data_IF_430664491884
#
_entry.id   IF_430664491884
#
_cell.length_a   1.000
_cell.length_b   1.000
_cell.length_c   1.000
_cell.angle_alpha   90.00
_cell.angle_beta   90.00
_cell.angle_gamma   90.00
#
_symmetry.space_group_name_H-M   'P 1'
#
loop_
_entity.id
_entity.type
_entity.pdbx_description
1 polymer ?
#
# COMPACT_ATOMS: atom_id res chain seq x y z
N UNK A 1 3.16 -13.90 -29.54
CA UNK A 1 3.12 -12.63 -29.35
C UNK A 1 3.18 -12.11 -31.07
N UNK A 2 3.08 -11.71 -32.07
CA UNK A 2 3.77 -10.98 -33.27
C UNK A 2 4.34 -9.54 -32.61
N UNK A 3 5.17 -9.30 -33.66
CA UNK A 3 5.86 -7.73 -33.42
C UNK A 3 4.65 -6.25 -33.81
N UNK A 4 3.95 -6.83 -34.61
CA UNK A 4 2.54 -6.18 -34.20
C UNK A 4 1.94 -5.78 -33.40
N UNK A 5 1.59 -6.69 -32.66
CA UNK A 5 0.73 -7.02 -30.87
C UNK A 5 1.27 -5.76 -30.10
N UNK A 6 3.16 -5.81 -30.30
CA UNK A 6 3.91 -5.26 -29.57
C UNK A 6 4.22 -3.81 -29.46
N UNK A 7 4.06 -3.38 -30.56
CA UNK A 7 4.11 -1.97 -31.65
C UNK A 7 2.33 -1.50 -30.89
N UNK A 8 1.59 -2.10 -31.20
CA UNK A 8 0.38 -1.40 -30.50
C UNK A 8 0.22 -1.58 -29.23
N UNK A 9 0.40 -2.60 -28.44
CA UNK A 9 0.24 -1.96 -26.48
C UNK A 9 1.23 -1.04 -26.48
N UNK A 10 2.38 -0.80 -27.24
CA UNK A 10 3.56 -0.09 -26.84
C UNK A 10 3.24 1.35 -27.54
N UNK A 11 2.14 1.67 -28.25
CA UNK A 11 1.20 2.98 -28.79
C UNK A 11 0.53 2.90 -27.93
N UNK A 12 -0.56 2.21 -27.41
CA UNK A 12 -1.58 2.26 -26.70
C UNK A 12 -1.13 2.77 -25.42
N UNK A 13 0.11 1.65 -24.82
CA UNK A 13 0.60 2.51 -23.44
C UNK A 13 0.74 4.05 -22.98
N UNK A 14 1.47 4.39 -24.46
CA UNK A 14 2.40 5.98 -24.61
C UNK A 14 0.84 6.85 -24.44
N UNK A 15 0.05 6.63 -24.95
CA UNK A 15 -1.14 7.54 -25.35
C UNK A 15 -1.73 7.32 -24.13
N UNK A 16 -2.18 6.39 -22.87
CA UNK A 16 -2.49 6.46 -21.62
C UNK A 16 -1.77 7.10 -20.48
N UNK A 17 -0.56 7.49 -20.91
CA UNK A 17 0.87 7.76 -19.74
C UNK A 17 0.74 9.28 -20.50
N UNK A 18 0.11 9.90 -21.57
CA UNK A 18 -0.01 11.14 -21.61
C UNK A 18 -1.08 11.88 -21.12
N UNK A 19 -2.24 11.26 -21.02
CA UNK A 19 -4.00 11.35 -20.75
C UNK A 19 -3.84 11.51 -19.53
N UNK A 20 -2.87 10.24 -18.42
CA UNK A 20 -2.63 10.60 -16.93
C UNK A 20 -1.67 11.33 -16.41
N UNK A 21 -0.49 11.66 -17.48
CA UNK A 21 0.10 12.66 -17.27
C UNK A 21 -0.39 14.31 -16.91
N UNK A 22 -1.79 14.36 -18.17
CA UNK A 22 -2.27 15.56 -18.77
C UNK A 22 -3.40 15.78 -17.30
N UNK A 23 -4.46 14.25 -16.67
CA UNK A 23 -4.90 14.96 -15.52
C UNK A 23 -4.30 15.41 -14.32
N UNK A 24 -3.08 14.52 -14.14
CA UNK A 24 -2.11 14.87 -12.94
C UNK A 24 -1.60 16.20 -13.01
N UNK A 25 -1.62 16.93 -14.13
CA UNK A 25 -1.06 18.07 -14.28
C UNK A 25 -2.24 19.16 -13.93
N UNK A 26 -3.13 18.65 -14.07
CA UNK A 26 -4.66 19.42 -14.63
C UNK A 26 -5.33 19.57 -12.83
N UNK A 27 -4.98 18.00 -12.03
CA UNK A 27 -5.54 18.15 -10.88
C UNK A 27 -4.55 18.02 -9.82
N UNK A 28 -3.68 18.25 -9.32
CA UNK A 28 -2.31 18.08 -8.62
C UNK A 28 -1.33 19.73 -9.60
N UNK A 29 -1.61 20.64 -8.49
CA UNK A 29 -0.54 21.82 -9.14
C UNK A 29 0.50 21.52 -8.69
N UNK A 30 0.78 20.98 -7.47
CA UNK A 30 2.22 20.45 -7.35
C UNK A 30 3.16 19.58 -8.16
N UNK A 31 2.54 18.98 -8.75
CA UNK A 31 2.78 17.76 -9.71
C UNK A 31 2.99 18.73 -11.41
N UNK A 32 2.49 19.93 -11.25
CA UNK A 32 2.51 20.16 -12.47
C UNK A 32 3.83 21.27 -12.71
N UNK A 33 4.14 22.10 -11.11
CA UNK A 33 5.12 22.74 -10.68
C UNK A 33 6.48 22.09 -11.15
N UNK A 34 6.13 20.90 -10.89
CA UNK A 34 7.54 19.91 -10.79
C UNK A 34 8.07 19.97 -9.35
N UNK A 35 6.99 20.41 -8.48
CA UNK A 35 7.85 20.33 -6.71
C UNK A 35 6.81 19.25 -6.21
N UNK A 36 6.26 18.24 -6.44
CA UNK A 36 5.75 17.04 -6.23
C UNK A 36 6.80 16.28 -5.81
N UNK A 37 6.61 15.71 -4.67
CA UNK A 37 7.56 14.31 -3.91
C UNK A 37 7.53 12.96 -4.86
N UNK A 38 6.81 13.04 -5.81
CA UNK A 38 5.73 11.79 -6.72
C UNK A 38 6.51 12.14 -8.07
N UNK A 39 7.05 11.42 -8.83
CA UNK A 39 7.66 11.59 -10.21
C UNK A 39 6.85 11.05 -11.21
N UNK A 40 6.31 9.89 -10.38
CA UNK A 40 5.16 9.31 -11.82
C UNK A 40 3.46 9.96 -11.52
N UNK A 41 3.24 10.15 -12.38
CA UNK A 41 1.60 10.85 -12.83
C UNK A 41 0.69 9.98 -11.95
N UNK A 42 0.13 8.59 -11.83
CA UNK A 42 -0.44 7.97 -11.40
C UNK A 42 -0.56 8.31 -9.45
N UNK A 43 0.77 7.60 -9.42
CA UNK A 43 1.10 8.34 -7.64
C UNK A 43 0.57 9.46 -7.00
N UNK A 44 1.10 10.86 -7.85
CA UNK A 44 0.31 11.80 -7.71
C UNK A 44 -0.89 12.16 -7.82
N UNK A 45 -1.74 11.47 -8.70
CA UNK A 45 -3.51 11.46 -8.49
C UNK A 45 -3.93 10.49 -6.94
N UNK A 46 -3.02 9.28 -7.30
CA UNK A 46 -3.44 8.65 -5.77
C UNK A 46 -3.20 9.13 -5.17
N UNK A 47 -2.08 9.89 -4.63
CA UNK A 47 -2.00 11.06 -3.60
C UNK A 47 -3.25 12.01 -3.04
N UNK A 48 -3.56 13.11 -4.33
CA UNK A 48 -4.38 13.75 -4.70
C UNK A 48 -5.74 13.08 -4.29
N UNK A 49 -6.34 11.59 -4.46
CA UNK A 49 -7.05 11.35 -4.06
C UNK A 49 -7.09 11.41 -2.86
N UNK A 50 -6.44 10.52 -2.29
CA UNK A 50 -6.35 10.54 -0.56
C UNK A 50 -6.46 11.32 -0.17
N UNK A 51 -5.72 12.83 -0.03
CA UNK A 51 -6.37 13.79 0.42
C UNK A 51 -7.15 14.50 0.69
N UNK A 52 -7.98 14.09 -0.83
CA UNK A 52 -9.35 14.74 -0.81
C UNK A 52 -10.35 14.14 0.13
N UNK A 53 -9.98 12.57 -0.11
CA UNK A 53 -11.01 11.64 0.50
C UNK A 53 -10.66 11.73 2.01
N UNK A 54 -9.34 12.09 2.96
CA UNK A 54 -9.68 12.21 4.02
C UNK A 54 -9.76 14.17 4.55
N UNK A 55 -9.57 15.16 3.50
CA UNK A 55 -10.24 16.47 4.05
C UNK A 55 -11.88 16.56 3.99
N UNK A 56 -12.50 15.37 2.89
CA UNK A 56 -14.01 14.83 3.34
C UNK A 56 -14.27 13.99 4.40
N UNK A 57 -13.76 13.72 5.59
CA UNK A 57 -13.63 12.91 5.93
C UNK A 57 -14.48 11.37 5.54
N UNK A 58 -14.20 11.16 4.00
CA UNK A 58 -14.12 9.27 3.98
C UNK A 58 -13.23 8.76 4.07
N UNK A 59 -13.11 7.75 4.76
CA UNK A 59 -12.03 6.54 4.53
C UNK A 59 -11.27 6.00 3.19
N UNK A 60 -9.87 6.91 3.22
CA UNK A 60 -9.23 6.07 1.80
C UNK A 60 -8.88 4.70 2.58
N UNK A 61 -8.59 3.99 1.51
CA UNK A 61 -8.11 2.54 1.33
C UNK A 61 -6.86 2.39 2.29
N UNK A 62 -5.95 3.37 2.36
CA UNK A 62 -4.69 3.40 3.06
C UNK A 62 -4.91 3.85 4.56
N UNK A 63 -5.87 4.74 4.50
CA UNK A 63 -6.53 5.24 5.89
C UNK A 63 -6.41 3.91 7.49
N UNK A 64 -6.32 3.92 8.23
CA UNK A 64 -5.97 2.85 9.52
C UNK A 64 -7.28 1.98 9.63
N UNK A 65 -8.36 2.32 9.81
CA UNK A 65 -9.41 1.74 10.03
C UNK A 65 -9.90 0.69 8.84
N UNK A 66 -10.07 1.29 7.66
CA UNK A 66 -10.22 0.33 6.56
C UNK A 66 -8.81 -0.89 6.12
N UNK A 67 -7.52 -0.34 6.65
CA UNK A 67 -6.75 -1.68 6.45
C UNK A 67 -6.43 -2.37 7.45
N UNK A 68 -6.46 -1.79 8.78
CA UNK A 68 -7.09 -2.95 10.19
C UNK A 68 -8.18 -3.85 9.94
N UNK A 69 -9.18 -3.35 9.15
CA UNK A 69 -10.67 -4.51 8.49
C UNK A 69 -9.91 -5.88 7.71
N UNK A 70 -8.71 -4.60 6.83
CA UNK A 70 -8.61 -5.93 5.72
C UNK A 70 -7.75 -6.94 6.58
N UNK A 71 -6.82 -6.43 7.60
CA UNK A 71 -5.77 -6.98 8.72
C UNK A 71 -6.37 -8.09 9.36
N UNK A 72 -7.50 -7.44 9.49
CA UNK A 72 -8.07 -8.38 11.40
C UNK A 72 -8.17 -9.70 10.98
N UNK A 73 -8.93 -10.16 9.88
CA UNK A 73 -8.74 -11.66 10.34
C UNK A 73 -7.63 -12.70 10.33
N UNK A 74 -6.81 -11.84 9.68
CA UNK A 74 -5.47 -12.38 9.59
C UNK A 74 -4.58 -12.19 11.20
N UNK A 75 -5.06 -10.80 11.92
CA UNK A 75 -4.53 -10.83 13.11
C UNK A 75 -5.30 -11.85 14.33
N UNK A 76 -6.41 -12.11 13.77
CA UNK A 76 -7.22 -12.80 15.02
C UNK A 76 -6.80 -14.38 14.83
N UNK A 77 -5.83 -14.79 13.96
CA UNK A 77 -5.34 -16.30 14.02
C UNK A 77 -4.29 -16.25 14.24
N UNK A 78 -3.75 -14.97 15.08
CA UNK A 78 -2.16 -15.29 16.19
C UNK A 78 -2.88 -15.78 17.63
N UNK A 79 -2.06 -16.22 18.00
CA UNK A 79 -2.17 -16.39 19.56
C UNK A 79 -2.49 -15.57 20.17
N UNK A 80 -2.98 -15.45 21.62
CA UNK A 80 -3.12 -14.11 22.41
C UNK A 80 -1.88 -13.89 23.12
N UNK A 81 -2.04 -12.67 23.06
CA UNK A 81 -0.53 -12.09 23.52
C UNK A 81 0.59 -11.86 22.57
N UNK A 82 0.61 -12.66 21.21
CA UNK A 82 1.03 -12.38 20.22
C UNK A 82 1.80 -11.02 19.95
N UNK A 83 0.46 -10.04 19.46
CA UNK A 83 0.80 -9.05 19.40
C UNK A 83 1.51 -8.01 20.59
N UNK A 84 2.85 -7.51 20.86
CA UNK A 84 2.97 -6.28 21.77
C UNK A 84 3.01 -4.81 21.51
N UNK A 85 2.79 -4.54 20.42
CA UNK A 85 2.15 -3.08 19.88
C UNK A 85 2.00 -3.13 18.20
N UNK A 86 0.86 -2.13 18.43
CA UNK A 86 0.66 -1.98 16.85
C UNK A 86 0.83 -0.48 16.75
N UNK A 87 1.24 0.58 15.56
CA UNK A 87 1.50 1.34 15.61
C UNK A 87 1.13 1.88 13.75
N UNK A 88 0.46 3.11 13.50
CA UNK A 88 0.24 3.44 12.39
C UNK A 88 0.94 4.92 11.45
N UNK A 89 1.73 4.44 10.63
CA UNK A 89 2.62 6.06 10.29
C UNK A 89 2.43 5.30 8.33
N UNK A 90 2.33 6.77 7.96
CA UNK A 90 2.51 6.73 6.57
C UNK A 90 1.27 5.48 5.62
N UNK A 91 0.46 5.73 5.62
CA UNK A 91 -0.74 4.72 4.86
C UNK A 91 -0.19 3.27 5.53
N UNK A 92 1.10 3.10 6.32
CA UNK A 92 1.31 1.33 7.02
C UNK A 92 0.76 1.54 8.70
N UNK A 93 0.67 -0.42 8.63
CA UNK A 93 0.09 -0.31 9.99
C UNK A 93 2.13 -1.22 10.34
N UNK A 94 2.50 -0.83 11.31
CA UNK A 94 3.56 -1.45 12.02
C UNK A 94 2.96 -2.44 13.59
N UNK A 95 3.50 -3.77 13.39
CA UNK A 95 2.55 -4.53 14.40
C UNK A 95 4.31 -5.18 14.84
N UNK A 96 4.40 -5.06 16.42
CA UNK A 96 5.72 -6.12 17.05
C UNK A 96 4.95 -7.26 17.54
N UNK A 97 5.70 -8.02 16.75
CA UNK A 97 5.00 -9.51 17.61
C UNK A 97 6.24 -10.03 18.11
N UNK A 98 6.16 -10.54 19.60
CA UNK A 98 6.55 -11.03 20.56
C UNK A 98 7.14 -12.60 19.90
N UNK A 99 8.43 -13.19 19.86
CA UNK A 99 9.17 -14.58 19.86
C UNK A 99 7.95 -15.59 19.60
N UNK A 100 7.33 -15.83 18.10
CA UNK A 100 6.23 -16.68 17.70
C UNK A 100 7.35 -17.57 17.02
N UNK A 101 6.70 -18.51 16.73
CA UNK A 101 7.42 -19.92 15.79
C UNK A 101 8.06 -18.87 14.63
N UNK A 102 8.71 -19.60 13.41
CA UNK A 102 9.59 -19.10 12.39
C UNK A 102 8.28 -19.80 11.51
N UNK A 103 7.35 -20.35 11.17
CA UNK A 103 6.33 -20.73 10.48
C UNK A 103 5.37 -19.80 10.90
N UNK A 104 5.02 -19.53 11.64
CA UNK A 104 3.68 -18.25 11.76
C UNK A 104 3.84 -17.02 11.41
N UNK A 105 4.99 -16.35 10.91
CA UNK A 105 5.50 -15.43 10.34
C UNK A 105 5.14 -15.28 9.16
N UNK A 106 5.69 -16.41 7.95
CA UNK A 106 5.29 -16.67 6.93
C UNK A 106 3.85 -16.95 6.38
N UNK A 107 3.04 -17.54 7.43
CA UNK A 107 1.60 -18.07 7.46
C UNK A 107 0.68 -15.86 7.25
N UNK A 108 1.53 -15.93 8.26
CA UNK A 108 0.99 -14.29 8.60
C UNK A 108 0.63 -13.15 7.49
N UNK A 109 2.14 -13.15 6.58
CA UNK A 109 2.51 -12.77 5.13
C UNK A 109 1.50 -13.23 4.25
N UNK A 110 1.25 -14.44 4.21
CA UNK A 110 0.91 -15.58 3.19
C UNK A 110 -1.01 -15.05 2.92
N UNK A 111 -1.61 -15.10 4.52
CA UNK A 111 -3.07 -14.57 4.89
C UNK A 111 -3.03 -13.18 4.21
N UNK A 112 -2.21 -12.19 5.02
CA UNK A 112 -2.29 -10.50 4.60
C UNK A 112 -2.29 -10.42 2.79
N UNK A 113 -1.25 -11.33 2.30
CA UNK A 113 -1.44 -10.99 0.94
C UNK A 113 -2.39 -11.58 -0.16
N UNK A 114 -3.26 -12.61 0.30
CA UNK A 114 -4.50 -12.76 0.03
C UNK A 114 -5.66 -11.96 0.47
N UNK A 115 -5.19 -11.01 1.61
CA UNK A 115 -5.90 -9.73 1.64
C UNK A 115 -5.94 -8.90 1.05
N UNK A 116 -5.37 -8.90 -0.18
CA UNK A 116 -4.60 -7.86 -1.11
C UNK A 116 -3.71 -6.78 -0.43
N UNK A 117 -3.09 -7.04 0.77
CA UNK A 117 -2.04 -6.44 1.99
C UNK A 117 -0.30 -6.74 1.42
N UNK A 118 0.60 -6.21 1.55
CA UNK A 118 2.01 -6.19 1.48
C UNK A 118 2.09 -6.51 3.11
N UNK A 119 3.17 -7.66 3.35
CA UNK A 119 3.17 -7.65 4.69
C UNK A 119 5.19 -7.90 4.68
N UNK A 120 5.98 -7.34 5.36
CA UNK A 120 7.01 -6.89 5.23
C UNK A 120 7.46 -7.82 6.63
N UNK A 121 8.01 -8.44 7.48
CA UNK A 121 8.93 -9.04 8.28
C UNK A 121 10.25 -9.20 8.33
N UNK A 122 10.41 -8.21 9.52
CA UNK A 122 11.67 -8.48 10.20
C UNK A 122 12.07 -8.47 11.25
N UNK A 123 13.19 -9.93 12.02
CA UNK A 123 13.45 -10.21 13.05
C UNK A 123 13.82 -9.05 13.99
N UNK A 124 13.46 -8.80 15.05
CA UNK A 124 14.10 -8.45 16.61
C UNK A 124 14.27 -9.18 17.12
N UNK A 125 15.08 -8.87 18.04
CA UNK A 125 15.72 -9.33 19.52
C UNK A 125 14.47 -9.89 20.28
N UNK A 126 13.65 -9.24 20.55
CA UNK A 126 12.33 -9.56 21.21
C UNK A 126 11.79 -10.67 20.22
N UNK A 127 11.47 -10.51 19.23
CA UNK A 127 10.55 -11.71 18.10
C UNK A 127 10.67 -10.79 16.52
N UNK A 128 9.93 -10.28 16.02
CA UNK A 128 9.24 -9.90 14.86
C UNK A 128 8.73 -8.67 14.95
N UNK A 129 9.00 -7.40 13.90
CA UNK A 129 8.22 -6.46 13.46
C UNK A 129 8.29 -6.85 12.50
N UNK A 130 6.38 -6.50 11.70
CA UNK A 130 5.65 -6.48 10.60
C UNK A 130 5.16 -5.32 10.19
N UNK A 131 5.64 -4.79 9.15
CA UNK A 131 4.79 -3.54 8.42
C UNK A 131 4.45 -4.45 7.54
N UNK A 132 2.41 -3.46 7.33
CA UNK A 132 1.77 -4.18 6.05
C UNK A 132 1.14 -2.96 5.68
N UNK A 133 0.88 -2.56 4.94
CA UNK A 133 0.27 -1.77 3.87
C UNK A 133 -0.39 -2.25 2.54
N UNK A 134 -0.98 -1.52 1.78
CA UNK A 134 -1.12 -1.39 0.40
C UNK A 134 -0.19 -1.51 -1.03
N UNK A 135 -0.40 -2.49 -1.99
CA UNK A 135 0.94 -2.85 -2.84
C UNK A 135 0.78 -1.25 -3.58
#
# INVERSE_FOLDING_TARGET
ATLGNWLWLRWESAAIDRELTALARAAVPEFAQGSAAETSPTAALARRERDLKHRAGLAAPDDFLPLLARAAPAFAALPKGAIRSLSYADGHVLLDLQKTEPAQASRLQHELQKAGLVAIAAPTATGARLRVGLN
#
